data_IF_089136311232
#
_entry.id   IF_089136311232
#
_cell.length_a   1.000
_cell.length_b   1.000
_cell.length_c   1.000
_cell.angle_alpha   90.00
_cell.angle_beta   90.00
_cell.angle_gamma   90.00
#
_symmetry.space_group_name_H-M   'P 1'
#
loop_
_entity.id
_entity.type
_entity.pdbx_description
1 polymer ?
#
# COMPACT_ATOMS: atom_id res chain seq x y z
N UNK A 1 -6.39 -20.01 -0.04
CA UNK A 1 -6.69 -18.97 1.26
C UNK A 1 -7.87 -20.18 1.72
N UNK A 2 -7.80 -21.40 2.70
CA UNK A 2 -7.98 -21.86 3.55
C UNK A 2 -9.28 -21.04 4.06
N UNK A 3 -10.62 -21.24 4.24
CA UNK A 3 -11.49 -20.55 4.95
C UNK A 3 -11.47 -21.44 6.25
N UNK A 4 -10.85 -20.59 7.14
CA UNK A 4 -10.84 -20.91 8.87
C UNK A 4 -12.25 -21.27 9.37
N UNK A 5 -12.24 -23.13 9.27
CA UNK A 5 -13.45 -23.16 9.77
C UNK A 5 -14.16 -22.96 11.44
N UNK A 6 -14.95 -22.39 12.12
CA UNK A 6 -15.03 -22.23 12.95
C UNK A 6 -16.00 -23.05 13.91
N UNK A 7 -15.93 -23.01 14.91
CA UNK A 7 -16.87 -23.70 16.04
C UNK A 7 -18.42 -23.35 15.88
N UNK A 8 -19.30 -24.15 15.74
CA UNK A 8 -20.99 -23.91 15.57
C UNK A 8 -20.99 -23.54 14.11
N UNK A 9 -20.42 -23.94 12.88
CA UNK A 9 -20.99 -23.52 11.56
C UNK A 9 -20.96 -22.30 11.14
N UNK A 10 -20.42 -21.59 11.81
CA UNK A 10 -20.06 -20.04 11.90
C UNK A 10 -19.08 -19.46 10.76
N UNK A 11 -19.41 -18.65 10.11
CA UNK A 11 -17.77 -18.38 8.92
C UNK A 11 -17.07 -17.47 9.75
N UNK A 12 -15.97 -17.21 10.46
CA UNK A 12 -15.44 -16.10 10.49
C UNK A 12 -14.89 -15.37 9.66
N UNK A 13 -15.75 -14.40 9.10
CA UNK A 13 -14.65 -13.08 8.53
C UNK A 13 -13.98 -12.28 8.57
N UNK A 14 -12.54 -12.51 8.14
CA UNK A 14 -11.17 -11.99 8.97
C UNK A 14 -11.32 -10.56 8.07
N UNK A 15 -11.76 -9.76 8.39
CA UNK A 15 -11.56 -7.73 8.57
C UNK A 15 -10.44 -8.10 7.98
N UNK A 16 -10.25 -6.74 6.89
CA UNK A 16 -8.89 -6.88 6.60
C UNK A 16 -8.77 -5.36 6.50
N UNK A 17 -7.57 -4.44 6.90
CA UNK A 17 -7.76 -2.99 6.74
C UNK A 17 -7.24 -2.53 5.30
N UNK A 18 -7.23 -2.26 4.42
CA UNK A 18 -6.57 -1.05 3.34
C UNK A 18 -6.45 0.12 3.63
N UNK A 19 -5.00 0.08 3.38
CA UNK A 19 -4.06 1.81 3.25
C UNK A 19 -4.41 2.23 1.56
N UNK A 20 -4.46 3.19 1.40
CA UNK A 20 -3.77 3.90 0.41
C UNK A 20 -2.81 5.08 0.31
N UNK A 21 -1.64 5.14 -0.73
CA UNK A 21 -0.78 6.64 -0.17
C UNK A 21 -1.41 7.09 -1.84
N UNK A 22 -1.22 8.35 -1.52
CA UNK A 22 -1.16 9.05 -2.84
C UNK A 22 0.69 9.51 -2.86
N UNK A 23 1.47 9.11 -3.83
CA UNK A 23 2.52 9.73 -3.32
C UNK A 23 3.32 10.33 -4.81
N UNK A 24 5.06 10.81 -4.68
CA UNK A 24 5.06 10.66 -6.25
C UNK A 24 5.42 9.79 -7.01
N UNK A 25 5.91 9.62 -8.43
CA UNK A 25 6.26 8.51 -8.96
C UNK A 25 7.41 8.00 -8.71
N UNK A 26 8.16 8.71 -8.68
CA UNK A 26 9.83 8.53 -8.10
C UNK A 26 10.01 7.33 -7.00
N UNK A 27 9.59 7.78 -5.75
CA UNK A 27 9.38 7.55 -4.46
C UNK A 27 8.23 5.94 -4.39
N UNK A 28 7.35 5.87 -5.31
CA UNK A 28 6.63 5.01 -4.89
C UNK A 28 7.52 3.63 -4.88
N UNK A 29 8.06 2.82 -6.16
CA UNK A 29 8.79 1.79 -6.45
C UNK A 29 9.33 1.64 -4.58
N UNK A 30 10.16 2.75 -4.25
CA UNK A 30 10.85 2.46 -2.94
C UNK A 30 9.85 2.46 -1.67
N UNK A 31 9.06 3.17 -1.70
CA UNK A 31 8.22 3.13 -0.65
C UNK A 31 7.38 1.50 -1.03
N UNK A 32 6.64 0.58 -1.67
CA UNK A 32 6.37 0.31 -1.99
C UNK A 32 6.93 -1.49 -1.75
N UNK A 33 8.50 -1.14 -1.78
CA UNK A 33 9.29 -2.28 -1.57
C UNK A 33 10.18 -2.46 0.07
N UNK A 34 9.28 -1.13 0.61
CA UNK A 34 10.13 -1.33 1.82
C UNK A 34 8.67 -1.45 2.67
N UNK A 35 7.37 -1.46 2.23
CA UNK A 35 6.24 -1.88 3.12
C UNK A 35 6.08 -3.65 2.70
N UNK A 36 6.34 -4.25 1.38
CA UNK A 36 6.98 -5.24 0.96
C UNK A 36 7.59 -5.88 2.11
N UNK A 37 8.83 -5.30 2.44
CA UNK A 37 9.74 -5.87 3.31
C UNK A 37 9.57 -5.97 4.71
N UNK A 38 9.12 -4.79 5.13
CA UNK A 38 8.51 -4.50 6.78
C UNK A 38 7.21 -5.63 7.08
N UNK A 39 6.25 -5.62 6.20
CA UNK A 39 5.12 -6.30 5.94
C UNK A 39 5.17 -7.73 5.29
N UNK A 40 6.49 -8.33 5.41
CA UNK A 40 6.84 -9.50 5.39
C UNK A 40 5.76 -10.54 4.25
N UNK A 41 4.98 -9.72 2.81
CA UNK A 41 4.32 -9.98 2.15
C UNK A 41 4.91 -11.19 1.79
N UNK A 42 6.66 -11.38 1.29
CA UNK A 42 7.15 -12.64 0.44
C UNK A 42 7.02 -13.99 1.46
N UNK A 43 7.34 -13.71 2.71
CA UNK A 43 7.86 -14.32 3.74
C UNK A 43 6.69 -15.19 4.79
N UNK A 44 5.47 -14.67 4.76
CA UNK A 44 4.53 -15.23 5.46
C UNK A 44 2.71 -15.70 4.85
N UNK A 45 2.68 -16.29 5.12
CA UNK A 45 1.29 -16.83 4.49
C UNK A 45 0.22 -16.13 5.02
N UNK A 46 -0.69 -15.11 4.00
CA UNK A 46 -1.80 -14.13 4.43
C UNK A 46 -1.36 -13.02 5.17
N UNK A 47 -0.23 -12.62 5.34
CA UNK A 47 0.38 -10.75 5.46
C UNK A 47 -0.17 -10.01 4.62
N UNK A 48 -0.49 -10.19 4.02
CA UNK A 48 -1.40 -9.49 2.73
C UNK A 48 -0.66 -9.46 1.41
N UNK A 49 -0.90 -7.98 0.59
CA UNK A 49 -0.56 -7.80 -0.52
C UNK A 49 -0.62 -5.98 -0.55
N UNK A 50 0.97 -5.84 -1.13
CA UNK A 50 1.29 -4.36 -1.65
C UNK A 50 1.00 -4.24 -3.23
N UNK A 51 0.50 -3.62 -4.12
CA UNK A 51 0.65 -3.13 -5.16
C UNK A 51 0.58 -1.82 -5.27
N UNK A 52 0.91 -1.26 -7.15
CA UNK A 52 1.05 0.28 -7.34
C UNK A 52 -0.23 0.27 -8.24
N UNK A 53 -0.83 1.56 -8.09
CA UNK A 53 -1.76 2.26 -8.82
C UNK A 53 -1.23 3.05 -9.34
N UNK A 54 -1.35 3.65 -11.17
CA UNK A 54 -1.16 4.50 -11.67
C UNK A 54 -2.10 5.59 -11.40
N UNK A 55 -1.90 6.63 -11.57
CA UNK A 55 -2.73 7.59 -11.03
C UNK A 55 -2.35 9.02 -12.07
N UNK A 56 -3.95 8.70 -13.18
CA UNK A 56 -3.95 10.13 -14.19
C UNK A 56 -3.47 11.87 -13.30
N UNK A 57 -4.83 11.82 -12.99
CA UNK A 57 -4.71 13.24 -12.43
C UNK A 57 -5.35 12.89 -10.88
N UNK A 58 -5.50 13.86 -9.99
CA UNK A 58 -5.86 13.87 -8.72
C UNK A 58 -6.11 15.58 -7.75
N UNK A 59 -7.38 15.39 -7.32
CA UNK A 59 -7.94 16.59 -7.44
C UNK A 59 -8.23 17.28 -5.82
N UNK A 60 -7.34 18.53 -5.46
CA UNK A 60 -7.53 18.60 -4.16
C UNK A 60 -6.10 18.57 -3.02
N UNK A 61 -4.77 18.41 -3.78
CA UNK A 61 -3.69 17.49 -3.46
C UNK A 61 -2.89 18.94 -4.13
N UNK A 62 -3.32 19.86 -4.73
CA UNK A 62 -2.22 20.80 -4.88
C UNK A 62 -1.35 21.54 -4.07
N UNK A 63 -2.04 22.03 -3.35
CA UNK A 63 -0.82 22.84 -2.07
C UNK A 63 0.22 21.56 -1.38
N UNK A 64 -0.49 20.52 -1.52
CA UNK A 64 0.14 19.08 -0.89
C UNK A 64 1.73 18.98 -1.79
N UNK A 65 1.57 18.83 -3.31
CA UNK A 65 1.56 18.08 -4.45
C UNK A 65 3.29 19.86 -4.84
N UNK A 66 3.14 20.61 -4.28
CA UNK A 66 3.76 21.78 -4.31
C UNK A 66 5.01 21.55 -3.86
N UNK A 67 5.20 20.87 -2.54
CA UNK A 67 6.02 20.92 -1.58
C UNK A 67 6.84 19.46 -1.89
N UNK A 68 6.24 18.35 -2.51
CA UNK A 68 6.78 17.24 -2.85
C UNK A 68 7.83 17.51 -4.04
N UNK A 69 7.64 18.37 -4.92
CA UNK A 69 8.21 18.93 -6.36
C UNK A 69 9.80 18.69 -5.75
N UNK A 70 10.18 19.93 -4.86
CA UNK A 70 11.24 20.12 -4.99
C UNK A 70 12.21 19.40 -4.05
N UNK A 71 11.51 18.01 -3.43
CA UNK A 71 11.99 17.28 -2.68
C UNK A 71 12.54 15.81 -3.43
N UNK A 72 12.36 15.85 -4.57
CA UNK A 72 12.61 15.23 -5.40
C UNK A 72 13.40 15.45 -6.61
N UNK A 73 13.47 16.55 -6.99
CA UNK A 73 14.48 17.06 -8.15
C UNK A 73 15.71 17.36 -7.37
N UNK A 74 16.08 17.27 -6.21
CA UNK A 74 17.07 17.31 -5.50
C UNK A 74 17.74 15.92 -5.18
N UNK A 75 17.06 14.34 -5.16
CA UNK A 75 17.45 13.44 -5.13
C UNK A 75 17.79 12.63 -6.84
N UNK A 76 17.86 13.37 -7.61
CA UNK A 76 18.18 12.52 -8.98
C UNK A 76 19.50 13.45 -9.22
#
# INVERSE_FOLDING_TARGET
LEEARTFFGLTLETQRDVLMFLVEEHLSRTILETIGEVGQFDREAGAGIAFQLDVEDAVGISHQVERLVPVVEEKL
#
